data_IF_360994522492
#
_entry.id   IF_360994522492
#
_cell.length_a   1.000
_cell.length_b   1.000
_cell.length_c   1.000
_cell.angle_alpha   90.00
_cell.angle_beta   90.00
_cell.angle_gamma   90.00
#
_symmetry.space_group_name_H-M   'P 1'
#
loop_
_entity.id
_entity.type
_entity.pdbx_description
1 polymer ?
#
# COMPACT_ATOMS: atom_id res chain seq x y z
N UNK A 1 -15.91 -3.53 -12.81
CA UNK A 1 -16.09 -4.44 -13.67
C UNK A 1 -16.10 -4.26 -14.81
N UNK A 2 -15.97 -5.28 -15.74
CA UNK A 2 -16.39 -5.84 -17.08
C UNK A 2 -17.15 -5.83 -18.02
N UNK A 3 -17.55 -5.45 -19.05
CA UNK A 3 -18.54 -5.21 -19.57
C UNK A 3 -18.26 -5.55 -20.79
N UNK A 4 -18.75 -6.47 -21.80
CA UNK A 4 -18.57 -6.68 -23.25
C UNK A 4 -19.94 -7.13 -23.75
N UNK A 5 -20.13 -7.74 -25.51
CA UNK A 5 -20.52 -8.23 -25.84
C UNK A 5 -20.20 -9.64 -25.66
N UNK A 6 -21.23 -10.44 -25.23
CA UNK A 6 -21.74 -11.94 -25.23
C UNK A 6 -21.10 -12.71 -26.75
N UNK A 7 -21.87 -12.41 -27.47
CA UNK A 7 -21.99 -12.74 -28.64
C UNK A 7 -21.89 -11.74 -30.03
N UNK A 8 -20.70 -11.97 -30.78
CA UNK A 8 -20.25 -11.63 -31.75
C UNK A 8 -20.74 -12.20 -33.01
N UNK A 9 -21.30 -11.61 -33.75
CA UNK A 9 -21.75 -12.58 -35.24
C UNK A 9 -20.59 -12.53 -35.94
N UNK A 10 -20.50 -13.75 -37.02
CA UNK A 10 -19.33 -14.04 -38.04
C UNK A 10 -18.84 -12.47 -38.65
N UNK A 11 -17.66 -11.98 -38.67
CA UNK A 11 -17.42 -10.59 -39.37
C UNK A 11 -17.91 -9.39 -38.69
N UNK A 12 -18.78 -9.28 -37.30
CA UNK A 12 -18.89 -8.17 -37.01
C UNK A 12 -18.16 -7.96 -35.56
N UNK A 13 -18.51 -6.28 -35.27
CA UNK A 13 -17.32 -5.86 -33.96
C UNK A 13 -18.14 -6.19 -33.07
N UNK A 14 -17.46 -6.64 -31.46
CA UNK A 14 -18.12 -6.53 -30.42
C UNK A 14 -17.18 -5.62 -29.65
N UNK A 15 -17.66 -4.94 -28.48
CA UNK A 15 -16.97 -3.77 -27.71
C UNK A 15 -16.95 -4.28 -26.52
N UNK A 16 -15.38 -4.33 -25.51
CA UNK A 16 -15.18 -3.90 -24.06
C UNK A 16 -14.90 -3.58 -23.72
N UNK A 17 -15.33 -2.78 -22.58
CA UNK A 17 -15.28 -1.74 -21.62
C UNK A 17 -14.34 -2.17 -20.23
N UNK A 18 -13.50 -1.81 -20.14
CA UNK A 18 -12.65 -2.05 -18.83
C UNK A 18 -12.68 -1.05 -18.02
N UNK A 19 -12.54 -1.15 -16.85
CA UNK A 19 -12.77 0.25 -15.73
C UNK A 19 -12.39 -0.05 -14.86
N UNK A 20 -11.17 0.52 -14.23
CA UNK A 20 -9.64 0.78 -13.41
C UNK A 20 -10.28 1.60 -12.53
N UNK A 21 -10.31 0.91 -11.14
CA UNK A 21 -10.46 1.95 -10.25
C UNK A 21 -9.21 2.28 -9.50
N UNK A 22 -8.45 4.07 -9.60
CA UNK A 22 -6.91 3.73 -9.23
C UNK A 22 -7.12 4.54 -8.16
N UNK A 23 -8.16 4.19 -6.87
CA UNK A 23 -8.01 4.46 -5.99
C UNK A 23 -7.06 4.06 -4.86
N UNK A 24 -6.35 3.09 -5.29
CA UNK A 24 -5.14 2.13 -4.34
C UNK A 24 -3.75 1.89 -5.03
N UNK A 25 -3.74 3.40 -6.04
CA UNK A 25 -2.60 3.02 -6.97
C UNK A 25 -2.03 3.91 -6.75
N UNK A 26 -0.84 4.18 -6.74
CA UNK A 26 0.36 5.19 -7.22
C UNK A 26 1.31 5.04 -8.38
N UNK A 27 1.58 5.94 -8.88
CA UNK A 27 2.61 5.81 -9.69
C UNK A 27 2.52 4.62 -11.15
N UNK A 28 3.54 4.08 -11.63
CA UNK A 28 3.68 3.44 -13.07
C UNK A 28 2.60 2.02 -12.34
N UNK A 29 1.06 1.90 -13.12
CA UNK A 29 0.07 0.79 -13.18
C UNK A 29 0.70 -0.01 -14.46
N UNK A 30 0.30 -1.28 -14.88
CA UNK A 30 -0.02 -2.38 -15.50
C UNK A 30 -0.61 -3.26 -14.85
N UNK A 31 -1.87 -3.53 -15.82
CA UNK A 31 -2.99 -4.50 -15.76
C UNK A 31 -3.30 -4.90 -17.10
N UNK A 32 -3.71 -6.33 -16.87
CA UNK A 32 -3.87 -7.31 -17.87
C UNK A 32 -4.72 -7.99 -17.93
N UNK A 33 -5.91 -7.99 -18.81
CA UNK A 33 -7.24 -8.87 -18.97
C UNK A 33 -7.16 -9.72 -20.64
N UNK A 34 -7.53 -10.66 -19.73
CA UNK A 34 -7.99 -11.85 -20.71
C UNK A 34 -9.27 -12.19 -21.33
N UNK A 35 -9.11 -12.11 -22.49
CA UNK A 35 -10.58 -12.27 -23.57
C UNK A 35 -10.53 -13.53 -23.44
N UNK A 36 -11.59 -14.40 -23.54
CA UNK A 36 -12.02 -15.74 -24.46
C UNK A 36 -12.97 -15.72 -25.16
N UNK A 37 -12.07 -16.36 -26.13
CA UNK A 37 -13.13 -16.17 -27.30
C UNK A 37 -13.08 -18.26 -27.88
N UNK A 38 -14.13 -18.40 -28.54
CA UNK A 38 -14.24 -19.39 -29.60
C UNK A 38 -14.10 -19.31 -30.98
N UNK A 39 -12.90 -18.23 -31.12
CA UNK A 39 -12.39 -18.23 -32.73
C UNK A 39 -10.89 -19.24 -32.52
N UNK A 40 -10.91 -20.15 -33.43
CA UNK A 40 -9.83 -21.26 -33.31
C UNK A 40 -8.74 -20.64 -33.45
N UNK A 41 -8.35 -19.26 -34.31
CA UNK A 41 -7.16 -19.00 -34.20
C UNK A 41 -6.86 -17.95 -33.05
N UNK A 42 -7.63 -17.19 -32.58
CA UNK A 42 -7.73 -16.57 -31.55
C UNK A 42 -8.49 -16.67 -30.19
N UNK A 43 -7.86 -18.18 -29.08
CA UNK A 43 -8.77 -18.60 -28.28
C UNK A 43 -8.95 -17.82 -27.19
N UNK A 44 -7.75 -17.08 -26.98
CA UNK A 44 -7.24 -16.38 -25.59
C UNK A 44 -6.57 -14.87 -26.61
N UNK A 45 -7.18 -13.99 -26.32
CA UNK A 45 -6.63 -12.10 -26.49
C UNK A 45 -6.29 -11.42 -25.34
N UNK A 46 -5.56 -11.25 -24.88
CA UNK A 46 -4.39 -10.22 -23.80
C UNK A 46 -4.53 -8.99 -23.88
N UNK A 47 -5.34 -7.85 -23.49
CA UNK A 47 -5.46 -6.86 -23.29
C UNK A 47 -4.51 -6.33 -22.20
N UNK A 48 -3.77 -5.99 -22.16
CA UNK A 48 -3.14 -4.59 -21.61
C UNK A 48 -2.88 -3.40 -21.66
N UNK A 49 -3.32 -2.51 -19.96
CA UNK A 49 -3.53 -0.96 -19.84
C UNK A 49 -2.69 -0.58 -18.99
N UNK A 50 -1.35 0.09 -19.80
CA UNK A 50 -0.37 0.61 -18.91
C UNK A 50 -0.68 2.03 -19.12
N UNK A 51 -0.36 2.83 -17.35
CA UNK A 51 -0.80 4.19 -17.29
C UNK A 51 0.19 4.87 -15.62
N UNK A 52 0.43 5.84 -15.73
CA UNK A 52 1.03 6.61 -14.33
C UNK A 52 -0.23 7.43 -13.41
N UNK A 53 -0.44 6.57 -12.59
CA UNK A 53 -1.54 7.29 -11.67
C UNK A 53 -1.05 8.55 -10.73
N UNK A 54 -1.28 10.07 -11.31
CA UNK A 54 -0.45 11.14 -10.45
C UNK A 54 -1.51 10.83 -9.02
N UNK A 55 -0.91 11.17 -8.11
CA UNK A 55 -1.56 11.48 -6.57
C UNK A 55 -0.87 12.55 -5.87
N UNK A 56 -1.63 13.06 -5.01
CA UNK A 56 -1.29 14.07 -4.50
C UNK A 56 -0.13 14.22 -3.61
N UNK A 57 -0.17 13.05 -2.64
CA UNK A 57 0.57 12.42 -1.75
C UNK A 57 0.94 11.19 -2.23
N UNK A 58 2.44 11.16 -2.04
CA UNK A 58 2.95 9.61 -2.56
C UNK A 58 2.99 8.91 -1.16
N UNK A 59 2.75 7.62 -0.80
CA UNK A 59 3.00 7.15 0.16
C UNK A 59 3.62 5.86 0.44
N UNK A 60 5.04 5.67 0.85
CA UNK A 60 5.54 3.79 0.70
C UNK A 60 6.77 3.90 1.61
N UNK A 61 5.74 2.67 2.08
CA UNK A 61 4.88 1.43 1.93
C UNK A 61 3.83 1.84 2.28
N UNK A 62 2.55 1.59 1.66
CA UNK A 62 1.22 1.73 2.26
C UNK A 62 1.30 0.72 3.70
N UNK A 63 1.65 -0.13 3.63
CA UNK A 63 1.57 -1.61 4.77
C UNK A 63 3.19 -1.73 5.10
N UNK A 64 3.21 -1.94 6.33
CA UNK A 64 4.49 -2.13 6.76
C UNK A 64 4.58 -3.44 7.82
N UNK A 65 5.33 -4.26 7.92
CA UNK A 65 5.49 -5.32 8.33
C UNK A 65 6.70 -5.30 8.94
N UNK A 66 6.85 -5.51 10.39
CA UNK A 66 7.69 -5.45 11.17
C UNK A 66 7.79 -7.06 12.00
N UNK A 67 9.13 -7.48 11.51
CA UNK A 67 9.36 -8.99 12.27
C UNK A 67 10.49 -8.92 12.57
N UNK A 68 10.79 -9.70 14.05
CA UNK A 68 11.73 -9.59 15.45
C UNK A 68 12.01 -10.38 16.08
N UNK A 69 13.11 -10.75 16.17
CA UNK A 69 13.50 -11.34 17.91
C UNK A 69 13.33 -10.66 19.30
N UNK A 70 12.76 -11.28 19.54
CA UNK A 70 12.81 -10.64 21.68
C UNK A 70 14.62 -10.58 21.69
N UNK A 71 14.03 -8.62 22.43
CA UNK A 71 15.52 -8.00 22.48
C UNK A 71 16.05 -7.53 21.29
N UNK A 72 15.45 -7.20 19.91
CA UNK A 72 15.62 -6.44 18.96
C UNK A 72 14.67 -5.42 18.64
N UNK A 73 15.30 -4.78 18.43
CA UNK A 73 14.36 -3.66 18.07
C UNK A 73 14.71 -3.10 16.56
N UNK A 74 12.95 -3.64 15.88
CA UNK A 74 12.95 -3.58 14.31
C UNK A 74 12.22 -2.30 14.41
N UNK A 75 12.97 -1.52 13.18
CA UNK A 75 12.36 0.08 12.70
C UNK A 75 11.90 -0.73 11.06
N UNK A 76 10.90 0.21 10.71
CA UNK A 76 10.86 0.40 9.59
C UNK A 76 10.38 1.93 8.82
N UNK A 77 10.80 2.14 7.96
CA UNK A 77 10.50 3.72 7.25
C UNK A 77 9.32 4.12 6.20
N UNK A 78 8.08 4.77 6.58
CA UNK A 78 7.44 4.79 5.66
C UNK A 78 8.02 6.36 4.89
N UNK A 79 7.83 6.71 3.45
CA UNK A 79 8.44 7.69 3.09
C UNK A 79 7.25 8.32 2.43
N UNK A 80 7.32 9.89 3.24
CA UNK A 80 5.64 10.42 2.83
C UNK A 80 6.18 11.46 1.53
N UNK A 81 5.68 12.04 0.40
CA UNK A 81 5.95 13.12 -0.17
C UNK A 81 4.82 13.86 -0.92
N UNK A 82 4.71 15.12 -0.88
CA UNK A 82 3.79 16.06 -1.90
C UNK A 82 4.06 16.01 -2.95
N UNK A 83 3.16 15.90 -4.07
CA UNK A 83 3.51 15.84 -5.42
C UNK A 83 2.33 17.00 -6.39
N UNK A 84 1.69 18.06 -5.18
CA UNK A 84 1.63 19.41 -5.60
C UNK A 84 2.61 20.17 -5.30
N UNK A 85 1.99 21.32 -5.94
CA UNK A 85 3.02 22.99 -5.84
C UNK A 85 2.52 23.54 -4.69
N UNK A 86 1.89 22.97 -2.94
CA UNK A 86 1.45 23.53 -2.41
C UNK A 86 2.50 22.29 -0.75
N UNK A 87 2.88 23.64 0.27
CA UNK A 87 3.39 22.60 1.41
C UNK A 87 2.26 21.74 2.26
N UNK A 88 2.58 20.48 2.42
CA UNK A 88 1.91 19.30 2.81
C UNK A 88 2.10 19.33 4.43
N UNK A 89 1.27 19.79 4.88
CA UNK A 89 1.13 19.24 6.56
C UNK A 89 0.30 17.91 6.68
N UNK A 90 1.41 17.23 7.68
CA UNK A 90 0.92 15.96 8.49
C UNK A 90 0.59 16.18 9.77
N UNK A 91 -0.95 15.50 10.10
CA UNK A 91 -1.51 15.97 11.09
C UNK A 91 -1.69 14.11 12.02
N UNK A 92 -0.86 13.64 13.13
CA UNK A 92 -1.48 12.58 13.61
C UNK A 92 -2.69 12.24 14.31
N UNK A 93 -3.86 11.82 13.21
CA UNK A 93 -5.23 12.01 14.09
C UNK A 93 -5.57 10.39 15.69
N UNK A 94 -4.89 9.47 15.04
CA UNK A 94 -5.02 8.05 16.02
C UNK A 94 -3.90 7.35 15.38
N UNK A 95 -3.92 6.37 16.68
CA UNK A 95 -2.41 5.54 16.34
C UNK A 95 -2.68 4.45 17.58
N UNK A 96 -3.56 3.45 17.29
CA UNK A 96 -3.43 2.05 17.71
C UNK A 96 -2.49 1.08 17.93
N UNK A 97 -1.51 1.74 18.16
CA UNK A 97 -0.09 0.71 18.77
C UNK A 97 0.53 1.06 19.30
N UNK A 98 0.08 2.27 20.43
CA UNK A 98 1.21 2.79 21.26
C UNK A 98 2.08 2.23 22.54
N UNK A 99 1.49 1.28 22.97
CA UNK A 99 1.72 0.02 23.68
C UNK A 99 3.05 -0.92 23.07
N UNK A 100 3.11 -0.90 21.65
CA UNK A 100 3.96 -1.75 21.23
C UNK A 100 5.05 -1.65 20.81
N UNK A 101 4.83 0.10 19.90
CA UNK A 101 5.36 0.80 18.67
C UNK A 101 5.40 1.91 19.08
N UNK A 102 6.66 3.13 18.62
CA UNK A 102 6.76 4.25 18.49
C UNK A 102 6.69 4.73 17.30
N UNK A 103 6.71 5.72 16.48
CA UNK A 103 6.67 6.50 15.37
C UNK A 103 7.02 7.87 15.83
N UNK A 104 8.08 8.38 14.79
CA UNK A 104 8.70 9.60 14.65
C UNK A 104 7.95 10.06 13.38
N UNK A 105 8.14 11.52 12.90
CA UNK A 105 7.73 11.84 12.05
C UNK A 105 9.11 13.11 11.50
N UNK A 106 9.69 13.07 10.59
CA UNK A 106 11.13 13.66 10.13
C UNK A 106 10.77 14.33 9.07
N UNK A 107 10.70 15.86 9.32
CA UNK A 107 10.60 16.28 8.03
C UNK A 107 11.63 16.49 7.15
N UNK A 108 11.87 15.72 6.16
CA UNK A 108 13.26 15.68 5.46
C UNK A 108 13.43 17.39 4.20
N UNK A 109 11.98 17.87 3.71
CA UNK A 109 11.87 18.85 3.12
C UNK A 109 11.14 19.55 3.29
N UNK A 110 11.02 20.59 3.84
CA UNK A 110 9.66 21.60 4.59
C UNK A 110 8.69 21.66 3.54
N UNK A 111 7.58 20.86 3.81
CA UNK A 111 6.35 21.06 3.08
C UNK A 111 6.16 19.95 1.91
N UNK A 112 7.45 19.45 1.99
CA UNK A 112 7.89 18.31 0.88
C UNK A 112 7.50 16.78 0.91
N UNK A 113 8.78 16.49 1.63
CA UNK A 113 9.09 15.18 2.20
C UNK A 113 9.44 14.76 3.49
N UNK A 114 8.67 13.73 4.45
CA UNK A 114 8.88 13.10 5.34
C UNK A 114 9.05 11.81 5.71
N UNK A 115 9.55 11.62 6.63
CA UNK A 115 9.86 10.13 6.61
C UNK A 115 9.64 10.15 8.03
N UNK A 116 8.77 8.80 8.07
CA UNK A 116 8.10 8.13 9.31
C UNK A 116 8.74 6.51 9.72
N UNK A 117 9.47 7.03 10.69
CA UNK A 117 10.40 5.75 11.44
C UNK A 117 9.12 5.06 12.58
N UNK A 118 8.91 3.98 12.50
CA UNK A 118 8.01 3.02 12.99
C UNK A 118 9.37 1.98 14.00
N UNK A 119 9.07 2.06 14.69
CA UNK A 119 10.32 1.63 16.09
C UNK A 119 9.30 0.60 17.04
N UNK A 120 9.49 -1.00 16.44
CA UNK A 120 8.80 -2.30 18.04
C UNK A 120 9.49 -1.58 19.32
N UNK A 121 8.75 -2.18 20.59
CA UNK A 121 9.47 -2.35 21.47
C UNK A 121 9.67 -3.66 21.65
N UNK A 122 10.90 -3.76 22.14
CA UNK A 122 11.33 -5.40 22.35
C UNK A 122 10.55 -5.93 23.41
N UNK A 123 9.75 -5.85 23.93
CA UNK A 123 8.60 -6.35 24.68
C UNK A 123 7.50 -7.26 24.49
N UNK A 124 7.10 -7.17 22.98
CA UNK A 124 5.81 -7.24 22.67
C UNK A 124 6.17 -8.77 21.89
N UNK A 125 5.47 -9.68 23.02
CA UNK A 125 5.96 -11.30 22.38
C UNK A 125 4.99 -11.73 21.39
N UNK A 126 3.62 -10.74 21.08
CA UNK A 126 2.46 -10.96 20.28
C UNK A 126 2.48 -10.28 19.56
N UNK A 127 1.86 -11.03 18.08
CA UNK A 127 1.49 -10.55 16.95
C UNK A 127 0.44 -9.68 17.22
N UNK A 128 0.63 -8.22 16.31
CA UNK A 128 0.29 -7.17 16.42
C UNK A 128 -0.08 -6.58 15.40
N UNK A 129 -0.97 -6.20 15.31
CA UNK A 129 -1.91 -5.32 13.85
C UNK A 129 -2.75 -3.80 14.42
N UNK A 130 -2.27 -2.95 13.76
CA UNK A 130 -2.93 -1.61 14.01
C UNK A 130 -2.77 -0.70 12.97
N UNK A 131 -2.42 0.68 13.14
CA UNK A 131 -2.44 1.94 12.06
C UNK A 131 -1.84 2.76 12.43
N UNK A 132 -1.79 3.67 11.99
CA UNK A 132 -1.54 5.52 12.12
C UNK A 132 -2.43 6.16 11.22
N UNK A 133 -3.39 7.04 11.84
CA UNK A 133 -4.01 7.93 10.94
C UNK A 133 -3.57 9.02 10.75
N UNK A 134 -3.62 9.90 9.66
CA UNK A 134 -3.03 10.98 9.16
C UNK A 134 -3.76 11.97 8.84
N UNK A 135 -3.84 12.83 9.02
CA UNK A 135 -4.80 14.09 8.54
C UNK A 135 -3.46 15.12 7.40
N UNK A 136 -4.17 15.48 6.38
CA UNK A 136 -3.63 16.40 5.60
C UNK A 136 -4.23 17.67 5.51
N UNK A 137 -3.78 18.41 5.03
CA UNK A 137 -4.15 19.90 4.53
C UNK A 137 -4.62 19.99 2.72
N UNK A 138 -4.52 18.57 2.03
CA UNK A 138 -5.19 19.02 0.66
C UNK A 138 -6.56 17.94 0.76
N UNK A 139 -7.16 18.78 0.40
CA UNK A 139 -8.98 18.17 -0.27
C UNK A 139 -8.91 17.12 -0.95
N UNK A 140 -7.78 16.67 -2.02
CA UNK A 140 -8.01 15.49 -2.86
C UNK A 140 -7.96 14.49 -1.97
N UNK A 141 -6.73 14.67 -0.80
CA UNK A 141 -6.29 13.28 0.23
C UNK A 141 -6.33 13.75 1.40
N UNK A 142 -7.79 14.10 1.84
CA UNK A 142 -7.41 14.66 3.05
C UNK A 142 -6.87 14.02 4.63
N UNK A 143 -7.27 12.70 4.33
CA UNK A 143 -6.70 11.74 5.40
C UNK A 143 -6.29 10.54 4.74
N UNK A 144 -5.24 9.94 5.17
CA UNK A 144 -4.94 8.52 5.06
C UNK A 144 -4.44 7.48 6.19
N UNK A 145 -3.99 5.95 5.44
CA UNK A 145 -4.06 5.21 6.68
C UNK A 145 -2.59 4.61 6.46
N UNK A 146 -1.68 4.56 7.30
CA UNK A 146 -0.41 3.74 6.98
C UNK A 146 -0.93 2.26 7.78
N UNK A 147 -0.79 1.22 7.33
CA UNK A 147 -1.30 -0.42 8.01
C UNK A 147 -0.01 -0.90 8.71
N UNK A 148 -0.12 -1.40 9.55
CA UNK A 148 0.78 -1.52 10.59
C UNK A 148 0.20 -3.57 10.68
N UNK A 149 1.42 -4.06 10.71
CA UNK A 149 1.01 -5.43 11.11
C UNK A 149 3.00 -5.44 11.91
N UNK A 150 2.79 -6.14 12.75
CA UNK A 150 4.28 -6.87 13.23
C UNK A 150 3.91 -8.34 14.33
N UNK A 151 4.83 -8.95 14.36
CA UNK A 151 5.44 -9.94 15.23
C UNK A 151 6.99 -10.19 15.77
N UNK A 152 7.06 -10.17 17.06
CA UNK A 152 7.95 -10.25 17.72
C UNK A 152 8.36 -11.62 17.95
N UNK A 153 8.93 -12.71 17.56
CA UNK A 153 9.30 -13.94 18.24
C UNK A 153 9.98 -14.20 19.39
N UNK A 154 9.50 -14.65 20.49
CA UNK A 154 10.30 -15.39 21.65
C UNK A 154 11.92 -16.62 20.72
N UNK A 155 12.56 -15.92 21.60
CA UNK A 155 13.65 -17.29 21.21
C UNK A 155 13.51 -18.01 21.76
N UNK A 156 13.22 -19.35 21.28
CA UNK A 156 13.43 -20.53 21.48
C UNK A 156 14.77 -20.84 21.70
N UNK A 157 14.97 -21.15 23.35
CA UNK A 157 16.41 -21.32 23.87
C UNK A 157 16.35 -22.89 23.62
N UNK A 158 17.27 -23.78 23.06
CA UNK A 158 17.63 -24.75 22.68
C UNK A 158 17.37 -25.77 23.77
N UNK A 159 16.73 -26.82 23.37
CA UNK A 159 16.50 -28.03 24.27
C UNK A 159 17.79 -28.51 24.72
N UNK A 160 18.03 -28.30 25.62
CA UNK A 160 19.00 -29.27 26.51
C UNK A 160 18.56 -30.72 26.69
N UNK A 161 19.48 -31.22 25.60
CA UNK A 161 18.71 -32.80 26.00
C UNK A 161 19.72 -33.11 27.08
N UNK A 162 19.08 -33.45 28.22
CA UNK A 162 19.06 -34.70 29.00
C UNK A 162 19.84 -36.15 29.01
#
# INVERSE_FOLDING_TARGET
>A
MATFDKVIPPGGEGKITLRIKTDKYQGSIQKTSSVYSNDPKKKVIKLTIKGLVKVPIYVSPHYIALYGKEGQNVTRVVEVSAKLDKPLKLIPVEFNLAEKLTYTIEEIEKGKSFKIKFTSTPSSNQPFRGFLKLKTNYPEKPEFTIWIRGWIQKKIAPKVKS
#
